data_IF_628048338753
#
_entry.id   IF_628048338753
#
_cell.length_a   1.000
_cell.length_b   1.000
_cell.length_c   1.000
_cell.angle_alpha   90.00
_cell.angle_beta   90.00
_cell.angle_gamma   90.00
#
_symmetry.space_group_name_H-M   'P 1'
#
loop_
_entity.id
_entity.type
_entity.pdbx_description
1 polymer ?
#
# COMPACT_ATOMS: atom_id res chain seq x y z
N UNK A 1 -10.62 1.05 -4.78
CA UNK A 1 -9.51 2.25 -5.12
C UNK A 1 -10.08 2.72 -6.62
N UNK A 2 -10.32 4.41 -6.53
CA UNK A 2 -10.48 5.12 -7.67
C UNK A 2 -8.74 4.90 -8.30
N UNK A 3 -8.95 5.53 -9.70
CA UNK A 3 -7.90 6.56 -10.14
C UNK A 3 -6.88 7.53 -9.64
N UNK A 4 -7.96 8.34 -9.11
CA UNK A 4 -6.61 9.45 -8.37
C UNK A 4 -6.00 9.01 -7.21
N UNK A 5 -6.67 7.64 -6.72
CA UNK A 5 -5.69 7.29 -5.35
C UNK A 5 -4.57 6.55 -6.00
N UNK A 6 -4.65 5.85 -6.94
CA UNK A 6 -3.78 4.94 -7.50
C UNK A 6 -2.63 6.04 -8.25
N UNK A 7 -2.75 7.05 -8.55
CA UNK A 7 -2.18 8.22 -8.98
C UNK A 7 -1.38 8.44 -7.77
N UNK A 8 -2.07 9.19 -6.78
CA UNK A 8 -1.63 9.52 -5.41
C UNK A 8 -0.17 8.62 -4.64
N UNK A 9 -0.87 7.21 -4.80
CA UNK A 9 0.03 6.43 -4.17
C UNK A 9 1.41 5.98 -5.02
N UNK A 10 0.92 6.93 -6.28
CA UNK A 10 2.49 6.25 -7.62
C UNK A 10 3.25 7.24 -7.33
N UNK A 11 2.55 8.59 -6.89
CA UNK A 11 3.65 10.10 -7.14
C UNK A 11 4.20 9.57 -5.82
N UNK A 12 3.50 9.20 -4.73
CA UNK A 12 4.32 9.09 -3.27
C UNK A 12 5.45 7.59 -3.08
N UNK A 13 5.22 7.15 -3.94
CA UNK A 13 6.50 5.78 -4.49
C UNK A 13 7.31 6.18 -5.14
N UNK A 14 7.17 6.82 -6.18
CA UNK A 14 7.76 7.21 -6.89
C UNK A 14 9.02 8.54 -6.29
N UNK A 15 8.54 9.14 -5.67
CA UNK A 15 9.25 10.19 -4.02
C UNK A 15 9.92 9.09 -3.70
N UNK A 16 9.94 7.79 -3.43
CA UNK A 16 11.05 7.24 -2.60
C UNK A 16 10.41 6.59 -1.25
N UNK A 17 9.27 6.47 -0.93
CA UNK A 17 8.24 6.21 0.32
C UNK A 17 8.04 5.06 -0.20
N UNK A 18 7.79 4.13 1.18
CA UNK A 18 7.37 2.94 1.49
C UNK A 18 5.54 3.18 1.73
N UNK A 19 4.73 2.41 1.16
CA UNK A 19 3.25 2.67 1.04
C UNK A 19 3.09 1.01 1.14
N UNK A 20 2.22 0.96 2.20
CA UNK A 20 1.04 -0.35 2.18
C UNK A 20 -0.18 0.09 2.36
N UNK A 21 -0.69 -0.56 0.92
CA UNK A 21 -2.24 -0.60 0.71
C UNK A 21 -2.32 -1.85 1.76
N UNK A 22 -3.92 -1.63 2.30
CA UNK A 22 -4.91 -2.49 2.77
C UNK A 22 -6.33 -2.41 2.13
N UNK A 23 -6.47 -3.55 1.99
CA UNK A 23 -7.73 -3.64 1.03
C UNK A 23 -8.42 -4.77 1.69
N UNK A 24 -9.90 -4.88 1.15
CA UNK A 24 -10.85 -5.55 2.33
C UNK A 24 -10.48 -6.98 2.17
N UNK A 25 -10.06 -7.80 0.89
CA UNK A 25 -9.44 -9.02 0.54
C UNK A 25 -8.62 -9.36 -0.43
N UNK A 26 -8.31 -10.18 -0.69
CA UNK A 26 -7.08 -10.86 -1.80
C UNK A 26 -7.50 -10.08 -3.21
N UNK A 27 -9.36 -10.83 -3.01
CA UNK A 27 -9.53 -10.23 -4.65
C UNK A 27 -9.35 -8.41 -5.02
N UNK A 28 -9.51 -7.59 -3.79
CA UNK A 28 -9.80 -6.36 -3.83
C UNK A 28 -8.30 -6.37 -3.67
N UNK A 29 -7.17 -6.68 -3.08
CA UNK A 29 -5.86 -6.41 -3.25
C UNK A 29 -4.79 -7.04 -5.37
N UNK A 30 -5.96 -7.42 -5.68
CA UNK A 30 -5.03 -7.68 -7.19
C UNK A 30 -5.77 -6.34 -8.21
N UNK A 31 -7.00 -6.28 -7.82
CA UNK A 31 -7.17 -5.02 -8.05
C UNK A 31 -7.13 -4.00 -8.10
N UNK A 32 -6.62 -3.49 -6.68
CA UNK A 32 -5.84 -2.52 -6.58
C UNK A 32 -4.38 -2.70 -6.97
N UNK A 33 -3.65 -3.69 -7.30
CA UNK A 33 -2.39 -3.54 -8.36
C UNK A 33 -2.84 -3.49 -8.96
N UNK A 34 -3.60 -3.72 -10.27
CA UNK A 34 -3.91 -3.61 -11.50
C UNK A 34 -3.85 -2.39 -11.59
N UNK A 35 -5.38 -1.41 -10.95
CA UNK A 35 -5.17 0.05 -10.91
C UNK A 35 -4.30 0.64 -10.76
N UNK A 36 -3.35 0.30 -9.51
CA UNK A 36 -2.39 0.95 -9.77
C UNK A 36 -0.75 1.24 -10.44
N UNK A 37 -1.05 -0.36 -10.73
CA UNK A 37 0.16 -0.73 -12.41
C UNK A 37 -0.59 0.39 -13.71
N UNK A 38 -1.51 0.62 -13.70
CA UNK A 38 -2.14 0.80 -14.99
C UNK A 38 -1.71 2.29 -15.20
N UNK A 39 -1.76 2.61 -13.67
CA UNK A 39 -1.82 4.15 -13.75
C UNK A 39 -0.03 5.23 -13.41
N UNK A 40 0.71 3.64 -13.78
CA UNK A 40 2.24 4.45 -14.10
C UNK A 40 2.57 4.83 -14.76
N UNK A 41 3.17 5.94 -14.96
CA UNK A 41 3.87 6.71 -16.17
C UNK A 41 4.97 6.16 -16.66
N UNK A 42 4.96 6.46 -17.99
CA UNK A 42 5.40 4.97 -19.31
C UNK A 42 7.05 5.33 -19.00
N UNK A 43 7.73 6.47 -18.71
CA UNK A 43 9.12 6.78 -18.27
C UNK A 43 9.50 6.00 -16.95
N UNK A 44 9.07 5.56 -16.35
CA UNK A 44 8.87 4.93 -15.04
C UNK A 44 9.45 3.42 -14.66
N UNK A 45 10.83 3.37 -14.40
CA UNK A 45 11.09 1.54 -14.23
C UNK A 45 10.29 1.17 -12.99
N UNK A 46 9.56 0.34 -12.93
CA UNK A 46 9.09 -0.85 -11.76
C UNK A 46 9.00 -2.32 -11.86
N UNK A 47 9.20 -2.71 -10.94
CA UNK A 47 8.77 -4.05 -10.57
C UNK A 47 7.88 -4.76 -10.19
N UNK A 48 7.05 -5.28 -10.87
CA UNK A 48 5.67 -5.43 -10.41
C UNK A 48 5.63 -7.02 -10.09
N UNK A 49 5.62 -7.42 -8.55
CA UNK A 49 5.39 -8.81 -8.20
C UNK A 49 3.96 -8.93 -7.21
N UNK A 50 3.89 -10.52 -7.76
CA UNK A 50 2.39 -11.36 -7.84
C UNK A 50 2.76 -12.64 -7.31
N UNK A 51 2.96 -13.00 -6.24
CA UNK A 51 3.42 -13.91 -5.26
C UNK A 51 2.53 -14.49 -3.87
N UNK A 52 1.59 -15.29 -4.39
CA UNK A 52 0.92 -15.88 -2.89
C UNK A 52 0.17 -14.99 -2.23
N UNK A 53 -0.46 -14.27 -2.45
CA UNK A 53 -1.33 -12.87 -1.75
C UNK A 53 -0.43 -11.93 -1.04
N UNK A 54 1.08 -11.53 -1.76
CA UNK A 54 1.85 -10.17 -1.84
C UNK A 54 1.61 -10.21 -2.90
N UNK A 55 0.85 -9.09 -3.58
CA UNK A 55 1.02 -8.20 -4.41
C UNK A 55 2.34 -6.55 -4.03
N UNK A 56 3.12 -6.64 -4.76
CA UNK A 56 4.20 -5.63 -4.70
C UNK A 56 4.44 -4.83 -5.82
N UNK A 57 4.60 -3.46 -5.84
CA UNK A 57 5.16 -2.87 -6.90
C UNK A 57 6.74 -2.23 -6.49
N UNK A 58 7.54 -2.40 -6.90
CA UNK A 58 9.00 -1.71 -6.49
C UNK A 58 9.45 -0.77 -7.61
N UNK A 59 9.66 0.02 -7.48
CA UNK A 59 10.69 1.34 -8.00
C UNK A 59 12.27 1.95 -7.62
N UNK A 60 12.93 0.95 -8.50
CA UNK A 60 13.98 0.43 -8.27
C UNK A 60 15.01 2.13 -8.20
N UNK A 61 14.80 2.93 -9.24
CA UNK A 61 15.66 3.98 -9.40
C UNK A 61 15.22 4.97 -7.94
N UNK A 62 14.23 4.72 -7.73
CA UNK A 62 13.69 5.61 -6.19
C UNK A 62 14.03 5.10 -4.82
N UNK A 63 13.85 3.77 -4.70
CA UNK A 63 13.82 2.90 -3.48
C UNK A 63 12.45 2.75 -3.03
N UNK A 64 11.02 3.16 -3.66
CA UNK A 64 9.77 3.14 -3.30
C UNK A 64 9.77 2.02 -3.51
N UNK A 65 8.37 1.63 -2.34
CA UNK A 65 7.99 0.61 -2.57
C UNK A 65 6.42 0.47 -2.48
N UNK A 66 5.33 -0.32 -3.23
CA UNK A 66 3.85 -0.56 -2.71
C UNK A 66 3.51 -1.98 -2.45
N UNK A 67 3.27 -2.32 -1.04
CA UNK A 67 2.56 -3.36 -0.87
C UNK A 67 1.51 -3.52 -0.60
N UNK A 68 0.73 -4.65 -1.01
CA UNK A 68 -0.66 -4.42 -1.06
C UNK A 68 -0.86 -5.74 -0.45
N UNK A 69 -1.89 -5.42 0.68
CA UNK A 69 -2.30 -6.57 1.30
C UNK A 69 -3.75 -6.76 1.49
N UNK A 70 -4.40 -7.55 2.09
CA UNK A 70 -6.02 -7.29 2.66
C UNK A 70 -5.62 -7.38 3.93
N UNK A 71 -6.72 -6.39 5.14
CA UNK A 71 -6.90 -6.30 6.12
C UNK A 71 -6.04 -7.76 7.51
N UNK A 72 -6.41 -8.74 6.71
CA UNK A 72 -6.56 -10.37 7.47
C UNK A 72 -5.25 -10.58 7.08
N UNK A 73 -4.49 -10.28 6.59
CA UNK A 73 -3.17 -10.96 6.34
C UNK A 73 -2.90 -10.44 6.78
N UNK A 74 -2.71 -9.01 7.56
CA UNK A 74 -1.83 -8.12 8.30
C UNK A 74 -0.50 -7.65 7.91
N UNK A 75 0.51 -6.71 8.48
CA UNK A 75 1.36 -6.24 7.92
C UNK A 75 2.55 -6.27 8.75
N UNK A 76 2.72 -6.95 9.42
CA UNK A 76 3.72 -7.17 10.48
C UNK A 76 5.07 -7.42 10.16
N UNK A 77 6.22 -6.77 10.60
CA UNK A 77 7.86 -7.03 9.66
C UNK A 77 7.67 -6.05 8.74
N UNK A 78 6.95 -5.22 8.11
CA UNK A 78 6.88 -4.32 7.00
C UNK A 78 7.08 -2.94 7.44
N UNK A 79 7.86 -2.42 7.59
CA UNK A 79 8.34 -0.78 7.57
C UNK A 79 7.74 0.15 6.14
N UNK A 80 6.59 0.86 6.69
CA UNK A 80 6.27 2.16 6.01
C UNK A 80 6.60 3.37 6.41
N UNK A 81 6.08 4.50 5.52
CA UNK A 81 6.37 5.82 5.49
C UNK A 81 4.62 6.12 5.30
N UNK A 82 3.87 5.51 4.63
CA UNK A 82 2.46 5.77 4.07
C UNK A 82 1.92 4.27 4.64
N UNK A 83 0.69 4.41 5.08
CA UNK A 83 -0.76 3.31 4.73
C UNK A 83 -1.87 4.11 4.87
N UNK A 84 -2.23 3.66 3.26
CA UNK A 84 -3.14 3.58 2.75
C UNK A 84 -4.76 2.30 3.04
N UNK A 85 -5.80 2.81 3.62
CA UNK A 85 -6.74 2.18 4.01
C UNK A 85 -7.63 1.96 2.52
N UNK A 86 -7.97 1.21 1.64
CA UNK A 86 -8.95 1.44 0.82
C UNK A 86 -10.21 1.63 1.03
N UNK A 87 -11.43 1.56 0.31
CA UNK A 87 -12.68 1.74 0.68
C UNK A 87 -13.16 0.99 1.11
N UNK A 88 -13.87 1.44 2.78
CA UNK A 88 -14.72 0.50 3.61
C UNK A 88 -13.87 -0.40 4.24
N UNK A 89 -12.30 -0.76 4.24
CA UNK A 89 -11.85 -1.36 5.09
C UNK A 89 -11.48 -0.57 6.68
N UNK A 90 -11.78 0.76 6.86
CA UNK A 90 -11.73 1.29 7.99
C UNK A 90 -12.53 0.96 9.32
N UNK A 91 -13.95 0.25 8.36
CA UNK A 91 -15.00 -0.09 9.50
C UNK A 91 -14.87 -1.67 10.11
N UNK A 92 -14.04 -2.54 9.02
CA UNK A 92 -13.32 -3.42 9.34
C UNK A 92 -12.34 -3.79 10.41
N UNK A 93 -11.13 -2.49 10.14
CA UNK A 93 -10.26 -3.05 11.86
C UNK A 93 -11.05 -2.48 12.91
N UNK A 94 -11.74 -3.62 13.80
CA UNK A 94 -12.06 -3.63 15.06
C UNK A 94 -11.01 -3.82 15.92
N UNK A 95 -10.97 -3.08 16.80
CA UNK A 95 -10.45 -3.49 17.83
C UNK A 95 -8.68 -2.99 18.11
N UNK A 96 -8.08 -2.90 19.16
CA UNK A 96 -7.09 -1.71 19.36
C UNK A 96 -5.61 -2.79 18.52
N UNK A 97 -5.51 -4.09 18.75
CA UNK A 97 -4.76 -4.67 18.25
C UNK A 97 -4.19 -4.57 16.53
N UNK A 98 -5.44 -4.10 15.87
CA UNK A 98 -5.24 -3.89 14.61
C UNK A 98 -4.81 -2.83 13.69
N UNK A 99 -5.39 -1.75 14.70
CA UNK A 99 -4.37 -0.63 14.53
C UNK A 99 -3.27 -0.15 15.37
N UNK A 100 -3.02 -0.76 16.44
CA UNK A 100 -1.62 -0.71 16.59
C UNK A 100 -0.40 -1.55 15.95
N UNK A 101 -1.07 -2.45 15.09
CA UNK A 101 -0.26 -3.22 14.12
C UNK A 101 0.11 -2.57 12.75
N UNK A 102 -0.92 -1.44 12.81
CA UNK A 102 -0.59 -0.43 11.58
C UNK A 102 0.21 1.02 11.98
N UNK A 103 0.01 1.42 13.28
CA UNK A 103 0.87 2.09 14.25
C UNK A 103 2.36 1.65 13.78
N UNK A 104 2.63 0.22 14.52
CA UNK A 104 4.07 -0.28 14.30
C UNK A 104 4.57 -0.19 13.45
N UNK A 105 4.09 -0.14 12.15
CA UNK A 105 4.76 -0.47 10.40
C UNK A 105 5.15 1.37 10.23
N UNK A 106 4.55 1.94 10.71
CA UNK A 106 5.12 3.59 10.68
C UNK A 106 6.36 4.37 12.00
N UNK A 107 6.15 3.21 12.73
CA UNK A 107 6.82 3.85 13.90
C UNK A 107 8.33 4.37 13.60
N UNK A 108 8.88 3.53 12.71
CA UNK A 108 10.24 4.16 11.83
C UNK A 108 10.27 5.69 10.98
N UNK A 109 9.39 5.78 10.63
CA UNK A 109 9.27 6.93 9.63
C UNK A 109 9.38 8.36 10.10
N UNK A 110 9.69 9.06 9.28
CA UNK A 110 9.82 10.25 9.65
C UNK A 110 8.88 11.33 8.80
N UNK A 111 7.95 10.44 8.00
CA UNK A 111 7.06 10.89 7.18
C UNK A 111 5.16 10.19 7.41
N UNK A 112 5.36 9.37 8.47
CA UNK A 112 4.51 8.44 8.98
C UNK A 112 2.76 9.02 8.41
N UNK A 113 2.11 8.65 7.74
CA UNK A 113 1.01 9.03 7.22
C UNK A 113 0.24 7.82 7.36
N UNK A 114 -1.50 8.11 7.96
CA UNK A 114 -2.25 7.37 7.44
C UNK A 114 -3.69 7.87 6.90
N UNK A 115 -3.68 7.48 5.38
CA UNK A 115 -4.64 7.70 4.36
C UNK A 115 -5.72 7.01 4.65
N UNK A 116 -6.87 7.31 4.21
CA UNK A 116 -8.62 6.91 4.61
C UNK A 116 -9.03 7.23 3.16
N UNK A 117 -9.64 6.08 2.15
CA UNK A 117 -10.59 6.49 1.41
C UNK A 117 -11.98 6.56 1.68
#
# INVERSE_FOLDING_TARGET
MNRYAAAGINADAIAGKRIIVITRDVQTSREALEEIAQAIPQDVDVVVRRANGAESISYPTTGGEITIRSYRQGARGVSADIVYLDEAVDPLLRGTDAWTSLYANLAASQHAEIIRA
#
